data_IF_988972509919
#
_entry.id   IF_988972509919
#
_cell.length_a   1.000
_cell.length_b   1.000
_cell.length_c   1.000
_cell.angle_alpha   90.00
_cell.angle_beta   90.00
_cell.angle_gamma   90.00
#
_symmetry.space_group_name_H-M   'P 1'
#
loop_
_entity.id
_entity.type
_entity.pdbx_description
1 polymer ?
#
# COMPACT_ATOMS: atom_id res chain seq x y z
N UNK A 1 -41.44 3.98 -18.88
CA UNK A 1 -41.42 2.55 -18.52
C UNK A 1 -40.35 2.19 -17.23
N UNK A 2 -41.16 2.27 -16.13
CA UNK A 2 -39.89 1.48 -15.19
C UNK A 2 -39.54 0.15 -15.42
N UNK A 3 -38.77 -0.16 -15.22
CA UNK A 3 -38.08 -1.48 -14.92
C UNK A 3 -37.17 -1.24 -13.41
N UNK A 4 -38.11 -1.84 -12.63
CA UNK A 4 -37.56 -2.63 -11.30
C UNK A 4 -36.35 -3.31 -11.50
N UNK A 5 -34.95 -3.44 -10.73
CA UNK A 5 -33.97 -4.04 -10.84
C UNK A 5 -34.17 -4.37 -9.35
N UNK A 6 -35.20 -6.25 -9.55
CA UNK A 6 -35.22 -6.81 -8.43
C UNK A 6 -33.35 -7.56 -8.31
N UNK A 7 -32.60 -7.69 -6.74
CA UNK A 7 -32.00 -7.81 -6.83
C UNK A 7 -31.80 -9.05 -5.83
N UNK A 8 -31.80 -10.43 -6.81
CA UNK A 8 -31.91 -11.91 -6.16
C UNK A 8 -30.69 -11.79 -4.52
N UNK A 9 -30.75 -12.35 -3.63
CA UNK A 9 -29.72 -12.57 -2.93
C UNK A 9 -29.55 -14.16 -2.87
N UNK A 10 -28.68 -14.76 -3.31
CA UNK A 10 -28.57 -16.22 -3.61
C UNK A 10 -27.96 -16.76 -2.28
N UNK A 11 -28.65 -17.15 -1.05
CA UNK A 11 -28.19 -17.40 0.30
C UNK A 11 -27.56 -18.78 0.05
N UNK A 12 -25.74 -18.77 -0.34
CA UNK A 12 -25.15 -19.65 0.17
C UNK A 12 -24.61 -20.32 1.48
N UNK A 13 -25.50 -21.19 1.50
CA UNK A 13 -25.28 -22.30 2.82
C UNK A 13 -23.97 -22.38 3.08
N UNK A 14 -23.05 -21.90 3.60
CA UNK A 14 -21.83 -22.37 3.89
C UNK A 14 -21.84 -23.36 5.33
N UNK A 15 -21.97 -24.81 4.79
CA UNK A 15 -21.03 -25.59 6.54
C UNK A 15 -20.58 -24.66 7.44
N UNK A 16 -20.19 -25.17 8.85
CA UNK A 16 -19.77 -24.88 9.72
C UNK A 16 -18.66 -25.12 9.95
N UNK A 17 -17.58 -24.65 9.32
CA UNK A 17 -16.16 -25.27 9.55
C UNK A 17 -15.80 -24.16 10.97
N UNK A 18 -15.30 -24.42 11.96
CA UNK A 18 -14.98 -23.53 13.81
C UNK A 18 -14.01 -22.97 13.07
N UNK A 19 -14.18 -21.61 12.64
CA UNK A 19 -13.17 -20.43 12.52
C UNK A 19 -12.88 -20.41 13.99
N UNK A 20 -11.47 -20.15 14.38
CA UNK A 20 -10.93 -19.97 15.42
C UNK A 20 -10.37 -18.38 14.75
N UNK A 21 -10.49 -17.71 15.67
CA UNK A 21 -10.59 -16.31 15.65
C UNK A 21 -9.05 -15.98 15.21
N UNK A 22 -8.78 -15.45 14.57
CA UNK A 22 -7.48 -15.14 13.66
C UNK A 22 -7.24 -13.72 13.77
N UNK A 23 -5.82 -13.45 14.58
CA UNK A 23 -5.54 -12.44 14.36
C UNK A 23 -5.00 -11.68 13.08
N UNK A 24 -4.99 -10.72 12.14
CA UNK A 24 -4.33 -10.45 11.27
C UNK A 24 -3.28 -10.52 11.53
N UNK A 25 -2.60 -10.56 10.16
CA UNK A 25 -0.99 -10.15 10.26
C UNK A 25 -0.59 -8.88 10.48
N UNK A 26 0.24 -8.90 11.16
CA UNK A 26 0.61 -7.73 12.16
C UNK A 26 0.97 -6.46 11.41
N UNK A 27 -0.12 -5.58 12.18
CA UNK A 27 -0.10 -4.33 11.13
C UNK A 27 1.18 -3.83 11.70
N UNK A 28 1.76 -3.13 10.70
CA UNK A 28 3.13 -1.94 11.47
C UNK A 28 3.35 -2.04 12.82
N UNK A 29 4.29 -2.63 13.27
CA UNK A 29 3.65 -2.50 15.20
C UNK A 29 3.87 -1.78 15.35
N UNK A 30 2.63 -1.10 15.63
CA UNK A 30 1.93 0.13 16.55
C UNK A 30 2.37 -0.28 17.45
N UNK A 31 2.97 0.63 18.56
CA UNK A 31 3.90 0.60 19.48
C UNK A 31 3.16 -0.56 20.85
N UNK A 32 3.83 -1.60 20.62
CA UNK A 32 3.48 -2.59 21.79
C UNK A 32 3.43 -2.01 22.74
N UNK A 33 1.92 -1.81 23.81
CA UNK A 33 1.83 -2.78 25.24
C UNK A 33 2.70 -3.47 24.93
N UNK A 34 3.55 -4.26 26.32
CA UNK A 34 4.26 -5.61 26.63
C UNK A 34 3.49 -6.55 26.04
N UNK A 35 3.87 -7.07 24.86
CA UNK A 35 2.50 -7.93 24.59
C UNK A 35 2.33 -9.23 25.44
N UNK A 36 1.32 -9.55 26.24
CA UNK A 36 1.03 -11.04 26.31
C UNK A 36 1.92 -11.95 25.28
N UNK A 37 2.52 -13.04 25.90
CA UNK A 37 3.54 -13.92 24.90
C UNK A 37 2.69 -14.28 23.82
N UNK A 38 3.56 -14.14 22.45
CA UNK A 38 2.91 -13.98 20.94
C UNK A 38 2.48 -15.72 21.51
N UNK A 39 0.79 -15.68 21.04
CA UNK A 39 0.00 -16.89 20.67
C UNK A 39 0.91 -17.87 20.01
N UNK A 40 0.93 -18.83 20.13
CA UNK A 40 1.70 -19.73 18.44
C UNK A 40 1.02 -19.50 17.41
N UNK A 41 2.06 -19.32 16.33
CA UNK A 41 1.50 -18.79 14.94
C UNK A 41 0.06 -20.27 14.55
N UNK A 42 -0.96 -19.75 14.09
CA UNK A 42 -1.67 -21.06 13.90
C UNK A 42 -1.33 -22.04 12.94
N UNK A 43 -1.65 -22.91 12.96
CA UNK A 43 -1.18 -24.38 12.81
C UNK A 43 -2.08 -24.55 11.08
N UNK A 44 -1.87 -24.59 10.03
CA UNK A 44 -2.07 -24.97 8.65
C UNK A 44 -2.61 -24.01 8.18
N UNK A 45 -3.90 -23.72 6.90
CA UNK A 45 -3.97 -22.54 5.86
C UNK A 45 -4.96 -22.05 6.82
N UNK A 46 -5.24 -20.42 6.41
CA UNK A 46 -5.64 -19.68 7.18
C UNK A 46 -6.60 -19.31 5.74
N UNK A 47 -7.80 -18.52 6.24
CA UNK A 47 -8.64 -18.47 4.72
C UNK A 47 -9.45 -17.12 5.85
N UNK A 48 -8.90 -15.57 5.11
CA UNK A 48 -9.50 -14.41 5.54
C UNK A 48 -9.68 -13.45 4.55
N UNK A 49 -10.74 -12.52 4.23
CA UNK A 49 -10.39 -11.58 3.74
C UNK A 49 -11.23 -9.90 4.19
N UNK A 50 -11.48 -9.08 3.28
CA UNK A 50 -12.33 -8.27 3.28
C UNK A 50 -12.75 -7.52 2.10
N UNK A 51 -14.09 -6.57 2.91
CA UNK A 51 -14.31 -5.64 2.15
C UNK A 51 -14.00 -3.83 2.08
N UNK A 52 -13.71 -2.89 1.54
CA UNK A 52 -13.52 -2.22 1.32
C UNK A 52 -14.10 -1.24 0.60
N UNK A 53 -15.00 0.03 1.28
CA UNK A 53 -15.97 0.69 0.23
C UNK A 53 -16.18 2.20 0.78
N UNK A 54 -15.60 3.31 -0.02
CA UNK A 54 -15.51 4.83 0.70
C UNK A 54 -16.06 5.42 -0.52
N UNK A 55 -15.98 6.99 -0.23
CA UNK A 55 -16.07 7.96 -1.05
C UNK A 55 -15.06 9.22 -0.43
N UNK A 56 -14.71 9.82 -2.06
CA UNK A 56 -14.63 11.31 -1.73
C UNK A 56 -14.96 12.26 -2.13
N UNK A 57 -15.90 12.85 -1.22
CA UNK A 57 -16.03 14.55 -1.87
C UNK A 57 -15.35 15.89 -1.99
N UNK A 58 -15.28 16.32 -2.91
CA UNK A 58 -14.31 17.57 -3.41
C UNK A 58 -15.64 18.04 -3.66
N UNK A 59 -15.72 19.45 -3.02
CA UNK A 59 -16.28 20.46 -2.73
C UNK A 59 -16.24 21.45 -4.09
N UNK A 60 -15.13 21.50 -4.79
CA UNK A 60 -14.80 22.26 -6.09
C UNK A 60 -15.71 21.73 -7.46
N UNK A 61 -16.03 20.38 -7.42
CA UNK A 61 -16.65 19.39 -8.41
C UNK A 61 -16.15 19.58 -9.56
N UNK A 62 -14.47 18.77 -9.29
CA UNK A 62 -14.15 18.34 -10.69
C UNK A 62 -15.09 17.78 -11.85
N UNK A 63 -15.24 18.37 -13.47
CA UNK A 63 -15.94 18.44 -14.06
C UNK A 63 -15.14 16.43 -14.55
N UNK A 64 -13.86 16.27 -14.82
CA UNK A 64 -13.58 15.26 -14.97
C UNK A 64 -13.62 14.44 -13.80
N UNK A 65 -14.67 14.37 -13.07
CA UNK A 65 -14.60 13.52 -11.79
C UNK A 65 -13.40 12.81 -10.81
N UNK A 66 -12.37 13.70 -11.29
CA UNK A 66 -10.97 13.09 -10.50
C UNK A 66 -10.23 14.03 -9.22
N UNK A 67 -9.81 13.54 -8.66
CA UNK A 67 -9.18 14.29 -6.89
C UNK A 67 -7.51 13.99 -8.21
N UNK A 68 -6.78 15.07 -8.92
CA UNK A 68 -5.35 15.31 -8.79
C UNK A 68 -4.54 14.64 -7.89
N UNK A 69 -3.37 13.69 -8.19
CA UNK A 69 -2.75 13.54 -7.05
C UNK A 69 -3.49 12.16 -6.38
N UNK A 70 -4.29 11.72 -6.18
CA UNK A 70 -4.98 10.56 -5.81
C UNK A 70 -5.22 9.48 -6.60
N UNK A 71 -5.04 8.09 -6.15
CA UNK A 71 -5.00 6.68 -6.85
C UNK A 71 -5.75 6.17 -6.26
N UNK A 72 -5.69 5.32 -4.92
CA UNK A 72 -7.18 4.63 -4.45
C UNK A 72 -8.86 5.51 -4.34
N UNK A 73 -8.50 6.62 -3.76
CA UNK A 73 -9.80 7.49 -3.79
C UNK A 73 -9.49 8.59 -4.79
N UNK A 74 -9.25 8.07 -5.83
CA UNK A 74 -9.13 8.87 -6.97
C UNK A 74 -10.61 9.77 -7.56
N UNK A 75 -11.94 9.12 -7.37
CA UNK A 75 -12.99 9.57 -7.47
C UNK A 75 -13.63 10.39 -6.97
N UNK A 76 -13.92 12.00 -7.37
CA UNK A 76 -14.85 12.69 -6.76
C UNK A 76 -16.13 12.81 -6.58
N UNK A 77 -16.79 12.76 -5.59
CA UNK A 77 -18.12 12.60 -5.02
C UNK A 77 -18.60 11.22 -5.75
N UNK A 78 -18.16 10.12 -6.02
CA UNK A 78 -18.48 8.98 -6.02
C UNK A 78 -18.27 7.99 -5.15
N UNK A 79 -19.25 6.81 -5.06
CA UNK A 79 -19.33 5.70 -3.84
C UNK A 79 -18.23 4.72 -5.17
N UNK A 80 -17.41 4.37 -4.29
CA UNK A 80 -16.36 3.04 -4.59
C UNK A 80 -16.18 1.83 -4.11
N UNK A 81 -16.02 0.69 -4.71
CA UNK A 81 -16.20 -0.74 -3.97
C UNK A 81 -14.32 -0.74 -4.19
N UNK A 82 -13.92 -0.13 -3.26
CA UNK A 82 -12.33 -0.25 -3.35
C UNK A 82 -11.96 -1.54 -3.76
N UNK A 83 -12.07 -2.30 -2.38
CA UNK A 83 -11.41 -3.79 -2.67
C UNK A 83 -12.47 -4.68 -1.89
N UNK A 84 -12.61 -5.91 -2.17
CA UNK A 84 -12.80 -6.98 -2.05
C UNK A 84 -11.65 -7.98 -2.17
N UNK A 85 -11.26 -8.77 -1.02
CA UNK A 85 -10.04 -9.52 -0.90
C UNK A 85 -10.46 -10.50 -0.15
N UNK A 86 -9.96 -11.77 -0.94
CA UNK A 86 -9.84 -13.16 -0.27
C UNK A 86 -8.07 -13.54 -0.20
N UNK A 87 -7.40 -14.15 0.85
CA UNK A 87 -6.70 -14.57 1.49
C UNK A 87 -6.40 -15.97 1.66
N UNK A 88 -5.53 -16.98 0.99
CA UNK A 88 -5.34 -18.00 1.66
C UNK A 88 -3.92 -18.17 1.87
N UNK A 89 -3.65 -18.24 3.36
CA UNK A 89 -1.88 -18.20 3.88
C UNK A 89 -1.63 -19.17 4.90
N UNK A 90 -0.75 -19.58 4.68
CA UNK A 90 0.21 -20.65 5.74
C UNK A 90 1.42 -19.98 6.16
N UNK A 91 1.45 -19.26 7.39
CA UNK A 91 2.25 -18.23 7.89
C UNK A 91 3.43 -19.73 8.58
N UNK A 92 4.78 -18.81 8.63
CA UNK A 92 5.89 -19.90 9.41
C UNK A 92 5.50 -19.79 10.87
N UNK A 93 5.91 -21.55 11.35
CA UNK A 93 5.83 -22.06 12.94
C UNK A 93 6.30 -21.09 13.33
N UNK A 94 7.17 -20.44 13.50
CA UNK A 94 7.96 -19.41 14.60
C UNK A 94 9.12 -19.90 15.17
N UNK A 95 9.51 -21.06 14.46
CA UNK A 95 10.40 -21.63 15.31
C UNK A 95 12.17 -22.13 14.58
N UNK A 96 12.90 -21.24 14.84
CA UNK A 96 14.45 -20.73 14.13
C UNK A 96 15.21 -21.94 14.26
N UNK A 97 15.01 -23.02 14.65
CA UNK A 97 16.17 -24.27 14.72
C UNK A 97 15.23 -24.73 13.73
N UNK A 98 14.61 -25.03 12.77
CA UNK A 98 13.77 -25.81 12.38
C UNK A 98 13.18 -25.18 10.84
N UNK A 99 13.69 -26.10 9.88
CA UNK A 99 13.10 -25.63 8.33
C UNK A 99 11.57 -25.67 8.42
N UNK A 100 10.93 -24.58 7.93
CA UNK A 100 9.74 -24.35 7.61
C UNK A 100 9.30 -23.99 6.32
N UNK A 101 8.41 -23.83 6.21
CA UNK A 101 7.76 -23.15 4.71
C UNK A 101 6.43 -22.75 4.92
N UNK A 102 6.23 -21.76 4.26
CA UNK A 102 4.41 -21.42 4.55
C UNK A 102 4.52 -20.44 2.73
N UNK A 103 3.37 -20.16 2.59
CA UNK A 103 2.55 -19.30 1.13
C UNK A 103 1.64 -18.70 1.73
N UNK A 104 1.72 -17.53 0.29
CA UNK A 104 0.46 -16.42 0.77
C UNK A 104 -0.06 -16.66 -1.35
N UNK A 105 -1.52 -16.71 -1.00
CA UNK A 105 -2.34 -16.44 -2.44
C UNK A 105 -3.21 -15.73 -2.05
N UNK A 106 -2.89 -14.22 -2.41
CA UNK A 106 -4.36 -12.94 -2.33
C UNK A 106 -4.80 -12.61 -3.31
N UNK A 107 -5.84 -12.61 -3.48
CA UNK A 107 -6.73 -11.93 -4.82
C UNK A 107 -7.86 -11.20 -4.43
N UNK A 108 -7.75 -9.92 -5.55
CA UNK A 108 -8.37 -8.65 -5.05
C UNK A 108 -9.36 -8.44 -6.01
N UNK A 109 -10.56 -8.02 -5.84
CA UNK A 109 -11.39 -7.15 -7.24
C UNK A 109 -11.82 -6.13 -6.50
N UNK A 110 -11.90 -4.94 -7.35
CA UNK A 110 -11.92 -3.49 -6.86
C UNK A 110 -11.71 -2.43 -7.42
N UNK A 111 -11.78 -0.92 -7.56
CA UNK A 111 -11.44 0.28 -8.16
C UNK A 111 -9.77 0.00 -7.82
N UNK A 112 -9.22 -0.20 -6.72
CA UNK A 112 -7.93 -0.26 -6.31
C UNK A 112 -7.06 -1.12 -7.19
N UNK A 113 -7.43 -2.47 -8.16
CA UNK A 113 -6.77 -3.18 -8.93
C UNK A 113 -6.37 -2.91 -10.00
N UNK A 114 -6.35 -1.29 -9.98
CA UNK A 114 -6.70 -0.82 -11.27
C UNK A 114 -5.04 -0.14 -11.52
N UNK A 115 -4.58 0.20 -10.10
CA UNK A 115 -3.22 1.14 -9.92
C UNK A 115 -1.96 0.02 -9.30
N UNK A 116 -2.61 -1.30 -9.16
CA UNK A 116 -1.56 -2.21 -8.25
C UNK A 116 -0.93 -3.60 -9.40
N UNK A 117 -1.38 -3.27 -10.56
CA UNK A 117 -1.73 -4.32 -11.77
C UNK A 117 0.32 -4.69 -11.78
N UNK A 118 0.71 -5.74 -12.03
CA UNK A 118 1.64 -5.99 -12.49
C UNK A 118 2.04 -6.44 -14.17
N UNK A 119 3.01 -5.88 -15.21
CA UNK A 119 3.53 -6.34 -15.80
C UNK A 119 3.38 -8.17 -16.33
N UNK A 120 2.63 -8.62 -17.32
CA UNK A 120 2.47 -9.50 -17.52
C UNK A 120 1.14 -10.93 -16.48
N UNK A 121 0.60 -10.08 -15.71
CA UNK A 121 -0.13 -10.35 -15.17
C UNK A 121 -1.62 -9.74 -14.84
N UNK A 122 -2.84 -10.07 -15.32
CA UNK A 122 -3.74 -9.56 -15.38
C UNK A 122 -3.80 -7.90 -15.72
N UNK A 123 -2.34 -7.90 -16.94
CA UNK A 123 -2.01 -6.31 -17.37
C UNK A 123 -3.16 -5.79 -18.54
N UNK A 124 -3.44 -6.40 -18.85
CA UNK A 124 -4.90 -6.09 -19.75
C UNK A 124 -6.15 -5.56 -19.55
N UNK A 125 -5.95 -4.55 -18.57
CA UNK A 125 -6.95 -3.83 -18.21
C UNK A 125 -7.47 -3.17 -19.14
N UNK A 126 -8.71 -3.10 -18.39
CA UNK A 126 -10.12 -2.34 -19.37
C UNK A 126 -10.23 -1.07 -19.09
N UNK A 127 -10.98 -0.64 -19.49
CA UNK A 127 -11.63 1.08 -19.23
C UNK A 127 -12.62 0.22 -17.89
N UNK A 128 -12.65 -0.47 -17.25
CA UNK A 128 -13.68 -0.40 -16.19
C UNK A 128 -13.28 -0.34 -14.87
N UNK A 129 -13.86 0.14 -13.93
CA UNK A 129 -13.84 0.74 -12.71
C UNK A 129 -12.52 -0.22 -11.76
N UNK A 130 -14.21 -1.64 -11.78
CA UNK A 130 -13.97 -2.72 -10.66
C UNK A 130 -13.11 -3.72 -11.60
N UNK A 131 -12.05 -4.02 -11.36
CA UNK A 131 -10.81 -5.01 -12.07
C UNK A 131 -10.31 -6.20 -10.87
N UNK A 132 -9.99 -7.52 -11.41
CA UNK A 132 -9.55 -8.66 -10.59
C UNK A 132 -7.95 -7.88 -10.58
N UNK A 133 -7.41 -8.64 -9.61
CA UNK A 133 -5.52 -8.63 -9.68
C UNK A 133 -5.72 -9.97 -8.94
N UNK A 134 -4.13 -10.33 -8.90
CA UNK A 134 -3.61 -11.18 -7.68
C UNK A 134 -2.43 -10.13 -6.92
N UNK A 135 -2.82 -9.78 -5.71
CA UNK A 135 -1.85 -8.79 -4.95
C UNK A 135 -0.50 -9.72 -4.68
N UNK A 136 -0.77 -10.67 -3.85
CA UNK A 136 0.22 -11.14 -3.24
C UNK A 136 -0.11 -13.40 -4.11
N UNK A 137 1.75 -13.95 -4.39
CA UNK A 137 1.30 -14.82 -4.66
C UNK A 137 3.06 -15.40 -4.43
N UNK A 138 3.41 -16.17 -3.51
CA UNK A 138 4.57 -16.24 -3.06
C UNK A 138 5.12 -17.52 -2.23
N UNK A 139 5.81 -18.21 -2.15
CA UNK A 139 6.06 -18.95 -1.27
C UNK A 139 7.15 -18.34 -0.31
N UNK A 140 7.03 -18.76 1.09
CA UNK A 140 8.34 -18.37 2.30
C UNK A 140 8.80 -19.35 3.24
N UNK A 141 10.27 -18.92 2.87
CA UNK A 141 10.53 -20.69 3.40
C UNK A 141 12.04 -20.23 4.32
N UNK A 142 11.66 -20.93 5.57
CA UNK A 142 12.22 -20.64 7.03
C UNK A 142 13.80 -21.47 6.93
N UNK A 143 14.88 -20.45 6.84
CA UNK A 143 16.15 -21.28 6.81
C UNK A 143 16.97 -21.21 7.98
N UNK A 144 17.12 -22.36 8.89
CA UNK A 144 17.74 -22.23 10.41
C UNK A 144 19.27 -22.13 10.30
N UNK A 145 20.24 -22.01 11.14
CA UNK A 145 21.97 -22.16 11.42
C UNK A 145 22.55 -20.91 10.82
N UNK A 146 21.72 -19.98 9.86
CA UNK A 146 22.78 -18.53 10.07
C UNK A 146 23.46 -17.60 10.83
N UNK A 147 22.36 -17.56 11.32
CA UNK A 147 22.17 -17.03 12.95
C UNK A 147 21.38 -17.84 13.82
N UNK A 148 21.11 -17.51 14.57
CA UNK A 148 20.15 -17.78 16.44
C UNK A 148 18.69 -17.62 15.71
N UNK A 149 18.49 -16.73 15.01
CA UNK A 149 16.89 -16.84 14.49
C UNK A 149 17.15 -17.14 13.08
N UNK A 150 17.80 -17.63 12.28
CA UNK A 150 17.88 -17.93 11.23
C UNK A 150 17.81 -16.95 9.65
N UNK A 151 17.24 -17.55 8.96
CA UNK A 151 16.92 -16.22 7.79
C UNK A 151 15.89 -16.57 6.79
N UNK A 152 14.72 -15.88 6.31
CA UNK A 152 13.44 -16.00 5.51
C UNK A 152 13.72 -15.46 3.80
N UNK A 153 13.15 -16.38 3.44
CA UNK A 153 13.24 -16.14 2.09
C UNK A 153 11.93 -15.87 1.28
N UNK A 154 11.40 -15.27 0.86
CA UNK A 154 10.11 -15.20 0.30
C UNK A 154 10.55 -15.04 -1.59
N UNK A 155 9.76 -16.13 -2.32
CA UNK A 155 9.72 -16.10 -3.67
C UNK A 155 8.69 -16.22 -4.07
N UNK A 156 8.38 -15.56 -5.19
CA UNK A 156 6.94 -15.39 -5.81
C UNK A 156 6.61 -13.93 -6.32
N UNK A 157 5.46 -13.34 -6.57
CA UNK A 157 4.73 -11.63 -6.23
C UNK A 157 4.34 -11.69 -4.91
N UNK A 158 5.30 -10.10 -4.31
CA UNK A 158 4.75 -9.70 -2.96
C UNK A 158 4.97 -8.01 -3.14
N UNK A 159 4.20 -7.68 -2.24
CA UNK A 159 3.81 -6.24 -1.70
C UNK A 159 5.40 -5.65 -1.77
N UNK A 160 5.65 -4.25 -1.76
CA UNK A 160 6.89 -3.81 -1.78
C UNK A 160 7.54 -3.93 -0.19
N UNK A 161 8.79 -3.01 0.05
CA UNK A 161 9.33 -3.06 1.45
C UNK A 161 9.20 -1.46 1.88
N UNK A 162 8.95 -1.02 0.30
CA UNK A 162 8.92 0.72 0.96
C UNK A 162 7.52 1.32 1.07
N UNK A 163 7.84 1.96 2.09
CA UNK A 163 6.34 3.40 2.65
C UNK A 163 5.88 3.02 3.45
N UNK A 164 5.11 3.60 4.46
CA UNK A 164 4.86 3.58 5.84
C UNK A 164 2.80 3.18 6.06
N UNK A 165 2.73 3.24 4.37
CA UNK A 165 1.23 3.07 3.92
C UNK A 165 1.22 2.13 2.90
N UNK A 166 0.33 1.33 3.18
CA UNK A 166 0.16 -0.24 2.60
C UNK A 166 -1.28 -0.63 1.37
N UNK A 167 -1.31 -1.28 0.95
CA UNK A 167 -2.46 -1.97 0.00
C UNK A 167 -3.55 -2.26 0.90
N UNK A 168 -3.22 -2.92 1.98
CA UNK A 168 -3.79 -3.52 2.58
C UNK A 168 -4.77 -2.40 3.84
N UNK A 169 -5.90 -1.59 3.55
CA UNK A 169 -6.75 -0.55 4.23
C UNK A 169 -6.87 -0.66 5.72
N UNK A 170 -7.05 -2.23 6.20
CA UNK A 170 -6.85 -2.44 7.70
C UNK A 170 -5.46 -1.71 8.73
N UNK A 171 -4.25 -1.74 7.96
CA UNK A 171 -3.09 -1.07 8.28
C UNK A 171 -2.97 -0.05 8.30
N UNK A 172 -3.38 0.85 7.43
CA UNK A 172 -3.52 2.60 7.19
C UNK A 172 -4.55 3.47 8.08
N UNK A 173 -4.03 4.84 8.52
CA UNK A 173 -4.49 5.36 9.40
C UNK A 173 -5.83 6.20 9.27
N UNK A 174 -5.89 6.43 7.50
CA UNK A 174 -6.81 7.17 6.80
C UNK A 174 -7.36 6.45 5.34
N UNK A 175 -7.85 6.56 5.02
CA UNK A 175 -8.65 6.40 3.52
C UNK A 175 -7.82 6.91 2.35
N UNK A 176 -7.14 8.35 2.33
CA UNK A 176 -6.78 8.99 1.30
C UNK A 176 -4.73 8.71 1.72
N UNK A 177 -4.38 8.43 0.74
CA UNK A 177 -2.76 7.95 1.08
C UNK A 177 -2.03 9.27 0.33
N UNK A 178 -0.61 9.21 0.82
CA UNK A 178 0.19 10.04 1.01
C UNK A 178 0.41 10.27 -0.85
N UNK A 179 1.41 11.24 -0.94
CA UNK A 179 2.35 11.11 -2.30
C UNK A 179 3.40 10.59 -2.56
N UNK A 180 3.71 10.30 -1.29
CA UNK A 180 5.22 9.16 -1.21
C UNK A 180 4.32 7.62 -1.77
N UNK A 181 2.81 7.05 -1.05
CA UNK A 181 2.90 6.01 -1.39
C UNK A 181 1.77 6.09 -2.58
N UNK A 182 1.32 6.88 -3.02
CA UNK A 182 1.19 6.70 -4.75
C UNK A 182 1.72 7.25 -5.72
N UNK A 183 3.22 8.01 -5.20
CA UNK A 183 4.13 8.09 -6.86
C UNK A 183 5.32 7.61 -6.11
N UNK A 184 6.06 7.61 -4.93
CA UNK A 184 7.06 7.20 -4.54
C UNK A 184 7.41 6.15 -4.30
N UNK A 185 6.88 5.22 -4.57
CA UNK A 185 6.92 3.98 -4.22
C UNK A 185 6.24 2.74 -5.03
N UNK A 186 6.78 1.89 -5.59
CA UNK A 186 6.22 0.74 -5.97
C UNK A 186 5.03 -0.48 -5.54
N UNK A 187 3.99 -0.50 -5.94
CA UNK A 187 3.13 -1.68 -4.96
C UNK A 187 3.26 -3.19 -4.97
N UNK A 188 4.63 -3.58 -5.83
CA UNK A 188 4.26 -4.77 -5.63
C UNK A 188 5.63 -5.20 -6.80
N UNK A 189 6.37 -6.48 -6.35
CA UNK A 189 7.67 -6.95 -6.87
C UNK A 189 7.47 -8.64 -7.34
N UNK A 190 7.95 -9.26 -8.33
CA UNK A 190 8.10 -10.22 -8.55
C UNK A 190 9.82 -10.57 -8.68
N UNK A 191 10.22 -11.57 -8.01
CA UNK A 191 11.25 -12.20 -7.55
C UNK A 191 11.38 -12.87 -6.34
N UNK A 192 12.75 -13.00 -5.68
CA UNK A 192 13.36 -13.29 -4.57
C UNK A 192 13.77 -11.95 -3.28
N UNK A 193 13.50 -12.33 -1.93
CA UNK A 193 14.11 -11.25 -1.61
C UNK A 193 14.31 -12.65 0.26
N UNK A 194 15.54 -12.20 0.12
CA UNK A 194 15.84 -12.63 1.72
C UNK A 194 16.27 -12.09 2.95
N UNK A 195 15.44 -12.20 4.01
CA UNK A 195 15.31 -11.33 5.23
C UNK A 195 16.26 -12.40 6.02
N UNK A 196 17.39 -11.90 6.68
CA UNK A 196 18.56 -12.38 7.59
C UNK A 196 17.89 -11.86 8.68
N UNK A 197 17.93 -12.80 10.04
CA UNK A 197 17.72 -12.44 11.29
C UNK A 197 18.80 -12.17 11.88
N UNK A 198 19.20 -11.11 11.83
CA UNK A 198 20.94 -10.47 12.03
C UNK A 198 20.88 -10.51 13.64
N UNK A 199 20.17 -10.29 14.49
CA UNK A 199 19.99 -10.03 15.37
C UNK A 199 18.62 -9.58 15.68
N UNK A 200 18.09 -9.50 17.52
CA UNK A 200 16.93 -9.56 17.67
C UNK A 200 16.40 -7.91 17.45
N UNK A 201 17.51 -7.40 16.93
CA UNK A 201 17.06 -5.91 16.78
C UNK A 201 17.33 -5.68 15.42
N UNK A 202 17.76 -5.91 14.46
CA UNK A 202 17.87 -5.75 13.32
C UNK A 202 18.01 -7.13 12.43
N UNK A 203 17.25 -6.64 11.02
CA UNK A 203 16.98 -7.84 9.98
C UNK A 203 17.64 -7.18 8.79
N UNK A 204 18.62 -8.19 8.07
CA UNK A 204 18.73 -7.56 6.86
C UNK A 204 18.64 -7.82 5.53
N UNK A 205 17.94 -7.45 4.54
CA UNK A 205 17.04 -7.91 3.63
C UNK A 205 17.81 -7.65 2.44
N UNK A 206 17.95 -8.45 1.79
CA UNK A 206 18.48 -8.52 0.07
C UNK A 206 17.93 -9.21 -0.59
N UNK A 207 17.86 -8.61 -2.04
CA UNK A 207 16.46 -9.96 -3.11
C UNK A 207 16.83 -9.55 -4.78
N UNK A 208 16.49 -9.94 -5.35
CA UNK A 208 16.48 -9.66 -7.26
C UNK A 208 14.78 -9.34 -7.20
N UNK A 209 14.62 -8.81 -8.04
CA UNK A 209 12.93 -8.54 -8.15
C UNK A 209 13.43 -7.83 -10.26
N UNK A 210 11.97 -8.73 -10.51
CA UNK A 210 12.11 -8.06 -12.34
C UNK A 210 11.61 -6.29 -12.07
N UNK A 211 11.58 -5.74 -11.54
CA UNK A 211 11.28 -3.93 -11.06
C UNK A 211 9.96 -3.63 -10.66
N UNK A 212 9.69 -2.34 -10.93
CA UNK A 212 8.35 -2.04 -9.86
C UNK A 212 7.10 -2.23 -11.24
N UNK A 213 6.58 -2.84 -10.17
CA UNK A 213 5.07 -3.59 -10.45
C UNK A 213 5.02 -4.54 -12.12
N UNK A 214 6.36 -5.03 -12.28
CA UNK A 214 6.38 -6.13 -12.91
C UNK A 214 6.64 -7.87 -12.41
N UNK A 215 5.85 -8.55 -13.05
CA UNK A 215 5.96 -9.96 -12.80
C UNK A 215 6.16 -10.92 -14.25
N UNK A 216 5.01 -11.79 -14.76
CA UNK A 216 5.71 -12.50 -15.62
C UNK A 216 6.11 -11.85 -16.92
N UNK A 217 5.44 -10.99 -17.05
CA UNK A 217 6.60 -9.51 -18.54
C UNK A 217 7.04 -8.82 -17.41
N UNK A 218 8.33 -8.04 -18.07
CA UNK A 218 9.01 -7.85 -18.29
C UNK A 218 9.00 -6.37 -19.31
N UNK A 219 9.47 -4.84 -18.97
CA UNK A 219 9.46 -4.27 -20.05
C UNK A 219 10.83 -3.55 -20.60
N UNK A 220 11.98 -3.93 -19.55
CA UNK A 220 13.47 -4.01 -19.87
C UNK A 220 14.44 -4.84 -20.01
N UNK A 221 13.87 -6.24 -19.69
CA UNK A 221 14.27 -7.56 -19.81
C UNK A 221 15.77 -7.27 -18.49
N UNK A 222 15.39 -6.95 -17.52
CA UNK A 222 16.88 -6.27 -16.49
C UNK A 222 15.90 -6.84 -14.99
N UNK A 223 17.22 -7.11 -14.23
CA UNK A 223 17.01 -6.86 -13.04
C UNK A 223 17.11 -6.17 -12.08
N UNK A 224 16.47 -5.88 -10.78
CA UNK A 224 16.62 -4.92 -9.75
C UNK A 224 17.03 -5.27 -8.39
N UNK A 225 18.23 -4.51 -7.90
CA UNK A 225 18.02 -4.88 -6.05
C UNK A 225 16.93 -4.52 -5.68
N UNK A 226 16.31 -5.19 -4.50
CA UNK A 226 15.42 -4.96 -3.57
C UNK A 226 16.22 -5.16 -2.28
N UNK A 227 15.74 -4.29 -1.51
CA UNK A 227 16.39 -5.23 0.26
C UNK A 227 16.29 -3.86 1.03
N UNK A 228 17.02 -4.02 2.38
CA UNK A 228 17.02 -3.18 3.57
C UNK A 228 17.40 -3.23 4.50
N UNK A 229 17.79 -2.68 5.61
CA UNK A 229 17.44 -2.62 6.85
C UNK A 229 16.48 -2.62 8.11
N UNK A 230 15.67 -3.48 8.34
CA UNK A 230 14.55 -3.52 9.57
C UNK A 230 15.80 -3.57 11.00
N UNK A 231 14.82 -2.19 11.53
CA UNK A 231 15.03 -2.30 13.50
C UNK A 231 14.20 -2.42 13.60
N UNK A 232 13.79 -3.16 15.03
CA UNK A 232 12.95 -3.15 15.97
C UNK A 232 13.31 -3.03 17.52
N UNK A 233 12.65 -2.76 18.10
CA UNK A 233 12.40 -2.60 19.68
C UNK A 233 13.83 -1.68 19.89
N UNK A 234 14.03 -0.90 19.45
CA UNK A 234 15.41 0.12 19.83
C UNK A 234 14.64 1.14 20.51
N UNK A 235 15.58 1.90 21.46
CA UNK A 235 15.08 2.60 22.68
C UNK A 235 14.12 2.59 23.59
N UNK A 236 14.47 1.05 23.90
CA UNK A 236 13.87 0.18 25.33
C UNK A 236 12.52 -0.07 24.71
N UNK A 237 12.24 -0.39 23.45
CA UNK A 237 10.83 -0.94 22.95
C UNK A 237 10.33 0.09 21.83
N UNK A 238 10.38 1.17 22.23
CA UNK A 238 9.64 2.36 21.94
C UNK A 238 9.69 2.65 19.96
N UNK A 239 10.50 1.93 19.49
CA UNK A 239 11.48 2.16 18.50
C UNK A 239 11.60 1.49 16.93
N UNK A 240 10.67 1.53 16.16
CA UNK A 240 10.66 -0.08 15.33
C UNK A 240 10.65 0.67 13.56
N UNK A 241 11.20 0.53 12.46
CA UNK A 241 11.50 0.84 11.67
C UNK A 241 12.22 -0.18 10.47
N UNK A 242 12.58 0.89 9.57
CA UNK A 242 12.57 0.02 8.39
C UNK A 242 13.60 0.72 7.13
N UNK A 243 14.62 0.81 6.35
CA UNK A 243 15.23 1.40 5.69
C UNK A 243 15.31 0.20 4.60
N UNK A 244 14.57 0.46 3.43
CA UNK A 244 14.39 0.02 2.40
C UNK A 244 15.05 0.84 0.77
N UNK A 245 15.60 -0.22 0.36
CA UNK A 245 15.72 0.50 -1.52
C UNK A 245 15.56 -0.52 -2.42
N UNK A 246 15.31 0.27 -3.55
CA UNK A 246 15.44 -0.40 -4.67
C UNK A 246 15.94 0.53 -5.63
N UNK A 247 16.95 -0.57 -6.73
CA UNK A 247 18.12 0.14 -7.63
C UNK A 247 17.75 -0.96 -8.72
N UNK A 248 17.80 0.06 -9.76
CA UNK A 248 17.65 -0.71 -11.06
C UNK A 248 16.83 -0.07 -12.39
N UNK A 249 17.40 -0.57 -13.78
CA UNK A 249 16.78 0.04 -14.54
C UNK A 249 15.07 -0.02 -14.46
N UNK A 250 14.36 0.90 -14.97
CA UNK A 250 12.67 0.72 -15.30
C UNK A 250 11.86 1.41 -16.27
N UNK A 251 12.56 2.39 -16.92
CA UNK A 251 12.22 2.68 -18.51
C UNK A 251 12.37 1.31 -18.97
N UNK A 252 10.82 1.37 -19.56
CA UNK A 252 10.84 0.24 -20.87
C UNK A 252 11.53 0.68 -22.44
N UNK A 253 12.49 -0.95 -22.78
CA UNK A 253 12.98 -0.86 -23.62
C UNK A 253 14.96 -0.04 -23.01
N UNK A 254 14.62 0.49 -21.97
CA UNK A 254 16.37 1.07 -21.68
C UNK A 254 16.70 -0.06 -19.98
N UNK A 255 17.85 -0.48 -20.27
CA UNK A 255 18.25 -1.42 -19.41
C UNK A 255 20.18 -0.54 -18.66
N UNK A 256 20.06 0.73 -18.91
CA UNK A 256 20.93 1.36 -18.90
C UNK A 256 21.19 2.29 -17.72
N UNK A 257 20.10 3.08 -18.33
CA UNK A 257 19.68 4.00 -17.08
C UNK A 257 18.63 3.79 -16.39
N UNK A 258 19.34 3.72 -14.34
CA UNK A 258 18.66 3.45 -13.05
C UNK A 258 17.92 4.06 -12.40
N UNK A 259 16.79 3.54 -12.53
CA UNK A 259 15.82 4.37 -10.94
C UNK A 259 16.63 3.75 -9.42
N UNK A 260 16.34 5.10 -8.90
CA UNK A 260 16.85 5.15 -7.59
C UNK A 260 15.69 5.30 -6.63
N UNK A 261 15.55 4.33 -5.46
CA UNK A 261 14.28 4.36 -4.31
C UNK A 261 15.00 4.20 -2.99
N UNK A 262 14.37 5.15 -2.52
CA UNK A 262 14.77 5.13 -1.17
C UNK A 262 13.87 5.33 -0.43
N UNK A 263 13.53 4.60 0.85
CA UNK A 263 12.52 4.67 1.66
C UNK A 263 13.02 4.45 3.38
N UNK A 264 12.74 5.73 4.32
CA UNK A 264 13.14 5.20 5.41
C UNK A 264 12.10 5.62 6.08
N UNK A 265 10.85 4.55 6.83
CA UNK A 265 9.99 4.33 7.70
C UNK A 265 10.20 4.38 8.59
N UNK A 266 9.70 4.84 9.94
CA UNK A 266 9.74 4.19 11.56
C UNK A 266 8.59 4.79 12.33
N UNK A 267 8.22 4.05 13.17
CA UNK A 267 7.46 4.10 14.79
C UNK A 267 8.06 4.75 15.50
N UNK A 268 7.68 5.61 16.31
CA UNK A 268 7.92 5.67 17.60
C UNK A 268 7.19 5.94 18.63
N UNK A 269 6.67 4.52 19.60
CA UNK A 269 6.03 4.96 20.76
C UNK A 269 6.43 6.13 21.50
N UNK A 270 5.53 7.49 21.31
CA UNK A 270 5.49 8.62 22.60
C UNK A 270 5.03 8.18 24.14
N UNK A 271 3.55 7.17 24.29
CA UNK A 271 3.12 6.81 25.53
C UNK A 271 2.22 5.24 24.73
N UNK A 272 1.45 4.76 25.81
CA UNK A 272 0.88 3.87 25.48
C UNK A 272 -0.32 3.86 24.74
N UNK A 273 -1.12 5.47 24.18
CA UNK A 273 -1.75 5.97 23.41
C UNK A 273 -1.34 6.96 22.24
N UNK A 274 0.46 7.25 22.31
CA UNK A 274 0.36 8.37 21.40
C UNK A 274 2.00 7.83 20.58
N UNK A 275 1.67 7.82 19.50
CA UNK A 275 2.75 7.61 18.43
C UNK A 275 3.03 8.26 16.84
N UNK A 276 4.31 8.37 16.93
CA UNK A 276 4.54 9.25 15.57
C UNK A 276 4.77 8.07 14.45
N UNK A 277 4.62 8.48 13.48
CA UNK A 277 4.92 7.65 12.35
C UNK A 277 5.78 8.47 11.13
N UNK A 278 6.78 7.90 10.78
CA UNK A 278 7.52 9.22 10.04
C UNK A 278 7.74 8.02 8.84
N UNK A 279 7.84 9.19 7.71
CA UNK A 279 8.08 8.22 6.23
C UNK A 279 9.14 9.64 5.48
N UNK A 280 10.01 8.76 5.17
CA UNK A 280 11.24 9.72 4.18
C UNK A 280 11.09 8.94 3.11
N UNK A 281 10.85 9.61 2.05
CA UNK A 281 11.42 9.37 0.44
C UNK A 281 12.10 9.66 -0.75
N UNK A 282 12.88 9.29 -1.40
CA UNK A 282 13.47 9.93 -2.23
C UNK A 282 13.39 8.68 -3.18
N UNK A 283 12.84 9.35 -4.78
CA UNK A 283 13.10 8.90 -5.82
C UNK A 283 13.76 9.17 -7.23
N UNK A 284 14.75 9.01 -7.45
CA UNK A 284 15.23 9.88 -9.34
C UNK A 284 15.35 8.37 -9.93
N UNK A 285 15.06 8.73 -10.85
CA UNK A 285 15.10 8.19 -12.67
C UNK A 285 15.83 9.25 -13.14
N UNK A 286 16.94 7.75 -13.91
CA UNK A 286 18.07 8.21 -14.57
C UNK A 286 17.96 8.77 -16.30
N UNK A 287 16.35 8.79 -16.80
CA UNK A 287 15.64 8.65 -17.71
C UNK A 287 15.83 10.38 -18.57
N UNK A 288 15.65 10.33 -19.62
CA UNK A 288 16.08 12.11 -19.95
C UNK A 288 16.12 13.33 -19.37
N UNK A 289 15.58 13.75 -18.66
CA UNK A 289 15.89 14.82 -17.47
C UNK A 289 16.07 14.74 -16.58
N UNK A 290 16.40 13.06 -15.98
CA UNK A 290 16.91 12.78 -14.49
C UNK A 290 15.64 13.28 -13.21
N UNK A 291 14.85 13.23 -13.66
CA UNK A 291 13.28 13.61 -12.68
C UNK A 291 13.81 12.90 -11.48
N UNK A 292 13.30 13.91 -10.29
CA UNK A 292 13.73 13.41 -8.77
C UNK A 292 12.21 13.94 -8.22
N UNK A 293 11.86 12.62 -7.43
CA UNK A 293 10.95 13.23 -6.12
C UNK A 293 11.18 13.11 -4.75
N UNK A 294 10.90 13.99 -4.07
CA UNK A 294 11.14 13.27 -1.99
C UNK A 294 10.12 13.94 -1.43
N UNK A 295 10.61 13.93 -0.15
CA UNK A 295 9.27 13.85 0.86
C UNK A 295 9.56 13.22 1.95
N UNK A 296 8.38 13.98 2.78
CA UNK A 296 8.21 13.55 4.12
C UNK A 296 6.69 13.15 4.06
N UNK A 297 6.64 12.39 4.64
CA UNK A 297 5.03 12.62 5.43
C UNK A 297 5.32 11.98 7.07
N UNK A 298 4.90 12.81 7.86
CA UNK A 298 4.10 12.74 9.36
C UNK A 298 3.37 12.33 10.10
N UNK A 299 3.30 11.14 10.83
CA UNK A 299 1.52 10.48 11.59
C UNK A 299 1.40 11.11 12.74
N UNK A 300 0.93 11.69 13.54
CA UNK A 300 0.72 11.49 14.76
C UNK A 300 -0.89 11.07 15.28
N UNK A 301 -0.72 10.07 16.10
CA UNK A 301 -1.98 8.86 16.26
C UNK A 301 -2.25 9.12 17.75
N UNK A 302 -3.25 9.23 17.92
CA UNK A 302 -4.08 9.51 19.52
C UNK A 302 -5.08 8.20 19.50
N UNK A 303 -4.96 7.41 20.74
CA UNK A 303 -5.81 6.58 20.53
C UNK A 303 -6.63 6.59 21.97
N UNK A 304 -7.73 7.15 22.00
CA UNK A 304 -8.85 7.96 22.43
C UNK A 304 -8.87 6.34 23.33
N UNK A 305 -9.75 5.43 23.06
CA UNK A 305 -10.17 4.61 23.62
C UNK A 305 -9.55 3.34 22.68
N UNK A 306 -9.91 1.89 23.22
CA UNK A 306 -10.16 0.68 22.67
C UNK A 306 -10.68 0.87 21.07
N UNK A 307 -11.85 1.60 20.83
CA UNK A 307 -12.77 1.41 19.66
C UNK A 307 -12.56 2.96 19.08
N UNK A 308 -11.78 3.90 18.98
CA UNK A 308 -11.55 5.12 18.30
C UNK A 308 -10.37 5.98 18.92
N UNK A 309 -9.58 5.94 17.62
CA UNK A 309 -8.52 6.98 17.22
C UNK A 309 -8.38 8.23 16.47
N UNK A 310 -7.48 9.18 17.29
CA UNK A 310 -7.57 10.39 16.50
C UNK A 310 -6.25 10.61 15.77
N UNK A 311 -6.43 11.15 14.41
CA UNK A 311 -5.24 10.93 13.68
C UNK A 311 -4.72 12.18 12.92
N UNK A 312 -3.80 13.20 12.90
CA UNK A 312 -3.17 13.87 11.74
C UNK A 312 -2.15 13.14 11.20
N UNK A 313 -2.11 13.72 9.64
CA UNK A 313 -0.89 13.17 8.60
C UNK A 313 -0.82 14.97 8.00
N UNK A 314 0.46 15.44 8.38
CA UNK A 314 1.26 16.57 7.16
C UNK A 314 2.00 16.03 6.61
N UNK A 315 2.18 16.30 5.40
CA UNK A 315 2.97 15.87 4.32
C UNK A 315 3.84 17.03 3.00
N UNK A 316 4.63 16.86 2.69
CA UNK A 316 5.45 17.93 1.87
C UNK A 316 5.77 16.87 0.66
N UNK A 317 5.90 16.71 -0.59
CA UNK A 317 6.27 16.17 -1.17
C UNK A 317 6.86 16.77 -2.43
N UNK A 318 8.13 16.91 -3.36
CA UNK A 318 8.83 17.60 -4.20
C UNK A 318 8.59 16.80 -5.08
N UNK A 319 7.70 16.95 -6.26
CA UNK A 319 8.48 16.48 -7.93
C UNK A 319 9.13 17.08 -8.93
N UNK A 320 10.32 17.12 -8.79
CA UNK A 320 10.83 18.02 -9.69
C UNK A 320 10.83 17.80 -11.46
N UNK A 321 10.39 18.23 -11.74
CA UNK A 321 10.38 17.73 -13.61
C UNK A 321 8.66 17.14 -13.85
N UNK A 322 7.83 17.23 -12.77
CA UNK A 322 6.36 16.97 -13.05
C UNK A 322 6.18 15.75 -13.65
N UNK A 323 7.48 14.55 -12.96
CA UNK A 323 7.32 13.00 -13.84
C UNK A 323 6.34 12.03 -12.89
N UNK A 324 6.42 12.59 -11.70
CA UNK A 324 6.55 11.26 -10.76
C UNK A 324 4.16 11.54 -10.46
N UNK A 325 4.13 12.92 -10.11
CA UNK A 325 2.50 13.10 -9.79
C UNK A 325 2.06 12.75 -10.52
N UNK A 326 0.74 12.25 -10.84
CA UNK A 326 0.06 12.15 -11.75
C UNK A 326 -1.49 12.19 -11.68
N UNK A 327 -2.02 12.05 -12.51
CA UNK A 327 -3.69 11.30 -12.64
C UNK A 327 -4.04 10.75 -13.66
N UNK A 328 -5.06 10.07 -13.62
CA UNK A 328 -5.04 8.93 -14.19
C UNK A 328 -6.52 9.04 -14.85
N UNK A 329 -7.01 9.86 -15.89
CA UNK A 329 -8.26 9.59 -16.30
C UNK A 329 -8.65 8.09 -16.63
N UNK A 330 -8.22 7.41 -17.11
CA UNK A 330 -8.69 6.11 -17.51
C UNK A 330 -7.61 5.05 -16.82
N UNK A 331 -7.97 3.75 -16.75
CA UNK A 331 -7.83 3.24 -16.46
C UNK A 331 -6.29 2.24 -16.82
N UNK A 332 -6.28 2.32 -18.63
CA UNK A 332 -5.62 1.88 -19.20
C UNK A 332 -4.27 2.35 -19.13
N UNK A 333 -4.17 4.19 -18.70
CA UNK A 333 -3.17 4.79 -18.61
C UNK A 333 -1.70 4.42 -17.89
N UNK A 334 -2.19 3.77 -16.66
CA UNK A 334 -0.95 3.15 -15.59
C UNK A 334 0.10 1.83 -16.54
N UNK A 335 -0.87 1.12 -17.17
CA UNK A 335 -0.26 -0.06 -17.52
C UNK A 335 0.03 0.71 -19.39
N UNK A 336 -0.60 1.22 -19.85
CA UNK A 336 0.01 1.93 -20.90
C UNK A 336 1.32 2.53 -20.53
N UNK A 337 1.47 3.41 -19.42
CA UNK A 337 2.79 4.39 -19.56
C UNK A 337 3.88 2.85 -18.85
N UNK A 338 3.46 1.58 -17.92
CA UNK A 338 4.85 0.45 -17.95
C UNK A 338 5.08 -0.10 -18.93
N UNK A 339 4.16 -0.13 -19.82
CA UNK A 339 3.91 -0.69 -21.51
C UNK A 339 5.24 -0.17 -22.28
N UNK A 340 5.35 1.06 -21.85
CA UNK A 340 5.91 1.97 -23.07
C UNK A 340 5.10 2.50 -24.26
N UNK A 341 4.17 2.52 -23.85
CA UNK A 341 2.48 3.33 -24.55
C UNK A 341 2.51 4.29 -24.89
N UNK A 342 2.10 5.50 -25.62
CA UNK A 342 1.89 6.71 -25.32
C UNK A 342 0.49 6.69 -24.46
N UNK A 343 0.21 7.54 -23.31
CA UNK A 343 -0.35 7.90 -22.40
C UNK A 343 -1.62 8.43 -23.83
N UNK A 344 -2.84 7.82 -23.40
CA UNK A 344 -4.19 8.17 -23.98
C UNK A 344 -4.73 9.76 -24.20
N UNK A 345 -4.51 10.53 -22.83
CA UNK A 345 -4.84 11.84 -22.45
C UNK A 345 -3.63 12.12 -21.99
N UNK A 346 -2.95 13.22 -22.30
CA UNK A 346 -1.92 13.97 -21.25
C UNK A 346 -2.55 15.06 -20.60
N UNK A 347 -3.95 14.86 -20.74
CA UNK A 347 -3.87 16.00 -19.47
C UNK A 347 -4.70 15.31 -17.99
N UNK A 348 -3.76 14.02 -18.57
CA UNK A 348 -4.21 13.05 -17.05
C UNK A 348 -3.28 12.93 -16.25
N UNK A 349 -1.82 13.52 -16.73
CA UNK A 349 -0.74 13.02 -16.17
C UNK A 349 -0.19 14.52 -15.82
N UNK A 350 0.56 14.77 -14.98
CA UNK A 350 1.46 15.64 -14.20
C UNK A 350 0.90 16.62 -13.99
N UNK A 351 1.12 17.08 -13.03
CA UNK A 351 1.01 18.33 -12.31
C UNK A 351 2.07 19.68 -12.72
N UNK A 352 3.37 19.29 -13.34
CA UNK A 352 4.53 19.79 -13.72
C UNK A 352 5.81 20.13 -12.02
N UNK A 353 6.64 20.83 -12.47
CA UNK A 353 7.75 21.03 -11.58
C UNK A 353 6.80 21.74 -10.54
N UNK A 354 6.71 20.98 -9.44
CA UNK A 354 6.01 21.65 -8.45
C UNK A 354 6.25 20.88 -6.54
N UNK A 355 5.83 21.71 -5.44
CA UNK A 355 5.81 20.80 -4.52
C UNK A 355 4.87 21.02 -3.44
N UNK A 356 4.28 20.09 -3.81
CA UNK A 356 2.57 19.30 -3.04
C UNK A 356 3.47 19.00 -1.69
N UNK A 357 1.92 19.84 -0.96
CA UNK A 357 1.85 19.65 0.81
C UNK A 357 0.55 19.55 0.70
N UNK A 358 0.23 18.59 1.36
CA UNK A 358 -1.04 18.35 2.34
C UNK A 358 -1.01 18.22 4.37
N UNK A 359 -2.16 18.23 4.36
CA UNK A 359 -2.53 18.26 5.66
C UNK A 359 -4.11 17.44 6.13
N UNK A 360 -3.65 16.22 6.93
CA UNK A 360 -4.85 15.48 7.14
C UNK A 360 -5.48 15.36 8.05
N UNK A 361 -6.57 15.36 8.78
CA UNK A 361 -7.29 15.23 9.91
C UNK A 361 -8.47 13.85 9.58
N UNK A 362 -8.45 12.96 10.55
CA UNK A 362 -9.33 12.03 10.61
C UNK A 362 -9.69 11.15 11.70
N UNK A 363 -10.51 10.58 11.74
CA UNK A 363 -10.88 9.44 13.07
C UNK A 363 -10.50 7.89 12.57
N UNK A 364 -10.59 6.90 13.76
CA UNK A 364 -10.75 5.58 12.43
C UNK A 364 -11.28 4.95 14.39
N UNK A 365 -12.72 5.00 13.71
CA UNK A 365 -13.49 3.91 14.20
C UNK A 365 -13.78 2.63 14.24
N UNK A 366 -13.80 1.33 15.62
CA UNK A 366 -13.51 0.28 15.35
C UNK A 366 -14.51 -0.42 16.34
N UNK A 367 -15.77 -0.37 15.56
CA UNK A 367 -17.16 -1.17 16.78
C UNK A 367 -16.73 -2.53 16.84
N UNK A 368 -16.95 -3.02 18.05
CA UNK A 368 -17.39 -4.78 18.37
C UNK A 368 -18.18 -4.77 17.17
N UNK A 369 -17.69 -5.98 16.28
CA UNK A 369 -18.84 -6.99 15.69
C UNK A 369 -18.87 -8.57 15.62
N UNK A 370 -19.72 -8.96 15.23
CA UNK A 370 -20.36 -9.86 15.68
C UNK A 370 -19.78 -11.36 14.67
N UNK A 371 -19.02 -12.43 15.14
CA UNK A 371 -18.83 -13.31 14.54
C UNK A 371 -19.57 -13.90 13.29
N UNK A 372 -18.85 -14.25 11.90
CA UNK A 372 -17.78 -14.65 11.33
C UNK A 372 -16.72 -13.60 11.30
N UNK A 373 -17.58 -12.45 11.42
CA UNK A 373 -16.65 -10.72 11.24
C UNK A 373 -15.79 -10.85 12.02
N UNK A 374 -14.27 -10.11 11.66
CA UNK A 374 -13.26 -10.25 12.43
C UNK A 374 -12.82 -8.31 12.52
N UNK A 375 -13.56 -7.75 11.77
CA UNK A 375 -13.53 -6.22 12.13
C UNK A 375 -14.30 -5.40 11.78
N UNK A 376 -15.00 -3.75 11.94
CA UNK A 376 -14.87 -3.13 11.23
C UNK A 376 -14.65 -2.24 11.65
N UNK A 377 -13.51 -1.46 10.41
CA UNK A 377 -13.39 0.27 10.53
C UNK A 377 -14.05 0.74 9.68
N UNK A 378 -14.54 2.19 10.27
CA UNK A 378 -14.80 3.40 9.26
C UNK A 378 -13.85 4.19 9.90
N UNK A 379 -13.35 5.18 8.86
CA UNK A 379 -12.60 6.04 8.89
C UNK A 379 -12.95 8.20 7.65
N UNK A 380 -13.83 8.70 8.64
CA UNK A 380 -13.82 9.30 7.84
C UNK A 380 -12.67 10.17 8.43
N UNK A 381 -12.38 11.48 7.22
CA UNK A 381 -11.06 12.32 7.18
C UNK A 381 -11.92 13.37 6.30
N UNK A 382 -10.93 14.46 6.67
CA UNK A 382 -10.55 16.22 6.13
C UNK A 382 -9.45 16.06 5.53
N UNK A 383 -9.27 16.14 3.94
CA UNK A 383 -7.79 16.62 3.62
C UNK A 383 -7.41 17.94 2.94
N UNK A 384 -6.58 18.84 3.11
CA UNK A 384 -6.47 19.72 2.36
C UNK A 384 -5.02 19.44 1.63
N UNK A 385 -5.30 19.57 0.55
CA UNK A 385 -3.76 19.71 -0.46
C UNK A 385 -3.59 20.85 -1.40
N UNK A 386 -2.36 21.64 -1.49
CA UNK A 386 -1.75 22.46 -2.18
C UNK A 386 -0.90 22.42 -2.78
N UNK A 387 -0.31 22.89 -4.39
CA UNK A 387 0.34 22.70 -4.84
C UNK A 387 1.20 23.84 -4.92
N UNK A 388 2.29 24.11 -5.06
CA UNK A 388 3.21 25.37 -4.68
C UNK A 388 3.47 26.36 -5.63
N UNK A 389 3.36 25.86 -7.38
CA UNK A 389 3.92 26.66 -8.31
C UNK A 389 2.66 26.70 -9.18
N UNK A 390 2.24 24.95 -9.42
CA UNK A 390 1.48 24.91 -10.56
C UNK A 390 0.22 25.15 -10.27
N UNK A 391 -1.04 25.08 -11.24
CA UNK A 391 -2.06 24.73 -10.96
C UNK A 391 -2.56 23.34 -11.33
N UNK A 392 -2.48 22.50 -10.26
CA UNK A 392 -2.83 21.22 -10.59
C UNK A 392 -4.05 20.53 -10.26
N UNK A 393 -4.73 20.98 -9.29
CA UNK A 393 -6.11 20.97 -9.28
C UNK A 393 -6.99 21.20 -9.68
N UNK A 394 -8.39 20.41 -10.10
CA UNK A 394 -10.07 20.71 -9.94
C UNK A 394 -9.79 21.04 -11.54
N UNK A 395 -9.94 20.37 -12.69
CA UNK A 395 -9.80 20.69 -13.96
C UNK A 395 -8.56 21.30 -14.34
N UNK A 396 -7.25 21.27 -13.51
CA UNK A 396 -5.89 22.34 -13.72
C UNK A 396 -6.23 23.36 -13.59
N UNK A 397 -7.11 23.70 -12.94
CA UNK A 397 -7.50 25.60 -12.60
C UNK A 397 -7.10 26.00 -11.13
N UNK A 398 -7.09 25.29 -10.05
CA UNK A 398 -6.78 25.41 -8.66
C UNK A 398 -5.24 24.90 -8.24
N UNK A 399 -4.47 25.88 -7.84
CA UNK A 399 -2.98 25.41 -6.43
C UNK A 399 -3.82 24.67 -5.30
N UNK A 400 -4.91 24.47 -4.87
CA UNK A 400 -5.19 23.66 -3.80
C UNK A 400 -7.13 22.83 -3.96
N UNK A 401 -7.31 22.05 -3.43
CA UNK A 401 -7.85 21.33 -3.44
C UNK A 401 -8.66 20.66 -1.60
N UNK A 402 -9.81 20.68 -1.05
CA UNK A 402 -10.47 20.68 0.25
C UNK A 402 -11.16 19.52 -0.39
N UNK A 403 -10.90 17.90 0.59
CA UNK A 403 -11.69 16.64 0.05
C UNK A 403 -12.43 16.21 1.43
N UNK A 404 -13.91 15.99 1.02
CA UNK A 404 -13.93 14.76 2.70
C UNK A 404 -13.80 13.24 2.55
N UNK A 405 -12.78 12.76 2.99
CA UNK A 405 -13.32 11.31 2.68
C UNK A 405 -13.46 10.48 3.70
N UNK A 406 -14.51 9.10 3.88
CA UNK A 406 -14.68 8.53 4.40
C UNK A 406 -15.24 6.85 3.83
N UNK A 407 -14.25 5.78 4.68
CA UNK A 407 -14.52 4.68 3.77
C UNK A 407 -14.74 4.13 4.91
N UNK A 408 -15.57 2.44 5.15
CA UNK A 408 -15.50 1.18 6.01
C UNK A 408 -14.98 0.00 5.54
N UNK A 409 -14.05 -0.49 6.32
CA UNK A 409 -13.39 -2.20 5.89
C UNK A 409 -14.04 -2.66 6.90
N UNK A 410 -14.78 -4.23 6.44
CA UNK A 410 -15.04 -4.66 6.86
C UNK A 410 -14.59 -6.19 6.82
N UNK A 411 -13.95 -7.01 8.19
CA UNK A 411 -12.86 -8.22 7.82
C UNK A 411 -13.29 -8.93 8.27
N UNK A 412 -13.52 -10.09 7.62
CA UNK A 412 -14.16 -11.71 8.00
C UNK A 412 -12.80 -13.13 7.76
#
# INVERSE_FOLDING_TARGET
MNKKITLALSALTLGALSVQAQTAPAPMPMPATPAPAAAPAPTGVQFYGWVEAGATLNSKQPKDRQNFGRLFDDRANEVMLNQVVLTAEQTLAGKPEEFQWGFKLQGMFGSDARFIHSLGLLDNASNKTLQPDVVEAYLNLHVPGLTAAGMDVKVGKFVTLEGAETIDPRTNPFYSHTYIFNFGIPFNHTGAVATLHATKEIDLMFGLVRGVNASLTDNNHSWSFHGGIGFMNLADGKLTGMFSTMIGPETPKDNKNFRYLHDLTFTYALSAKESLVTDLNYIQDDVGTKSKGYGIAEYYIYKVSDTLSVQVRGEIWKDKNGFFVAQFGNNDDVMNGLKGKAIRDPRTVGGGNTTYSAITVGLSFKPAVAKPLTGLTIRPELRYDRSSKTKAFVDSKHKSQLTFGVDAVLAF
#
